data_IF_749526332179
#
_entry.id   IF_749526332179
#
_cell.length_a   1.000
_cell.length_b   1.000
_cell.length_c   1.000
_cell.angle_alpha   90.00
_cell.angle_beta   90.00
_cell.angle_gamma   90.00
#
_symmetry.space_group_name_H-M   'P 1'
#
loop_
_entity.id
_entity.type
_entity.pdbx_description
1 polymer ?
#
# COMPACT_ATOMS: atom_id res chain seq x y z
N UNK A 1 25.79 -1.98 6.57
CA UNK A 1 24.64 -1.56 5.91
C UNK A 1 24.26 -0.22 6.89
N UNK A 2 24.20 0.74 6.38
CA UNK A 2 23.19 1.58 6.71
C UNK A 2 21.94 1.54 7.37
N UNK A 3 21.23 1.90 8.70
CA UNK A 3 20.27 1.89 9.61
C UNK A 3 19.33 2.69 8.93
N UNK A 4 18.87 1.73 7.49
CA UNK A 4 17.47 2.77 6.92
C UNK A 4 16.69 3.06 7.55
N UNK A 5 16.45 3.72 8.65
CA UNK A 5 14.87 3.89 8.85
C UNK A 5 14.21 5.11 8.37
N UNK A 6 13.23 4.25 6.96
CA UNK A 6 12.24 4.82 6.09
C UNK A 6 11.26 4.49 7.00
N UNK A 7 10.41 5.61 6.03
CA UNK A 7 9.20 5.65 6.52
C UNK A 7 8.10 5.36 5.48
N UNK A 8 7.25 4.23 5.83
CA UNK A 8 5.56 4.05 5.12
C UNK A 8 4.63 4.79 4.72
N UNK A 9 4.47 5.69 3.94
CA UNK A 9 3.81 6.87 3.74
C UNK A 9 2.91 5.99 4.27
N UNK A 10 1.85 7.24 5.04
CA UNK A 10 0.98 8.16 5.46
C UNK A 10 -0.68 7.14 4.93
N UNK A 11 -1.21 6.26 5.94
CA UNK A 11 -2.39 5.40 5.81
C UNK A 11 -3.67 6.12 6.57
N UNK A 12 -4.79 7.09 5.94
CA UNK A 12 -5.84 7.35 6.45
C UNK A 12 -7.05 6.04 6.00
N UNK A 13 -6.39 5.16 5.26
CA UNK A 13 -7.41 3.87 4.93
C UNK A 13 -8.59 4.22 4.12
N UNK A 14 -8.74 4.97 3.15
CA UNK A 14 -10.45 4.65 2.34
C UNK A 14 -10.90 3.94 1.98
N UNK A 15 -12.25 3.41 2.40
CA UNK A 15 -12.66 2.89 1.75
C UNK A 15 -13.61 2.30 0.58
N UNK A 16 -13.88 1.54 0.24
CA UNK A 16 -14.57 1.30 -1.44
C UNK A 16 -16.05 1.96 -1.02
N UNK A 17 -16.57 1.66 -0.20
CA UNK A 17 -18.33 2.02 -0.11
C UNK A 17 -18.44 3.66 0.60
N UNK A 18 -17.25 4.17 0.75
CA UNK A 18 -17.15 6.13 1.02
C UNK A 18 -17.13 6.89 -0.06
N UNK A 19 -17.89 7.97 0.54
CA UNK A 19 -18.31 8.73 -1.02
C UNK A 19 -17.10 9.47 -1.30
N UNK A 20 -16.62 9.38 -3.02
CA UNK A 20 -15.63 9.51 -3.75
C UNK A 20 -14.91 10.74 -3.13
N UNK A 21 -15.43 12.03 -2.71
CA UNK A 21 -14.80 13.01 -2.31
C UNK A 21 -14.28 12.73 -1.26
N UNK A 22 -14.63 12.20 -0.18
CA UNK A 22 -14.36 11.82 1.47
C UNK A 22 -12.67 10.70 0.96
N UNK A 23 -13.33 9.91 0.03
CA UNK A 23 -12.20 9.54 -0.04
C UNK A 23 -10.65 10.32 -0.95
N UNK A 24 -11.16 11.21 -1.69
CA UNK A 24 -10.15 12.18 -2.02
C UNK A 24 -9.73 12.92 -1.34
N UNK A 25 -10.40 13.82 0.11
CA UNK A 25 -9.83 14.12 0.93
C UNK A 25 -8.62 13.52 1.74
N UNK A 26 -9.52 12.22 2.48
CA UNK A 26 -8.21 11.41 3.07
C UNK A 26 -7.25 11.23 2.25
N UNK A 27 -7.16 10.42 0.66
CA UNK A 27 -5.74 10.45 0.37
C UNK A 27 -4.92 11.72 0.28
N UNK A 28 -5.46 12.94 -0.19
CA UNK A 28 -4.84 13.86 0.31
C UNK A 28 -4.09 14.24 1.07
N UNK A 29 -5.12 14.51 2.17
CA UNK A 29 -4.37 14.72 3.75
C UNK A 29 -3.43 13.71 4.08
N UNK A 30 -3.29 11.93 3.56
CA UNK A 30 -1.60 11.44 3.40
C UNK A 30 -0.99 12.05 2.40
N UNK A 31 -1.34 12.71 1.59
CA UNK A 31 -0.30 13.38 0.79
C UNK A 31 0.57 14.19 1.08
N UNK A 32 -0.40 14.68 1.74
CA UNK A 32 0.20 16.58 2.70
C UNK A 32 1.04 15.92 3.39
N UNK A 33 0.97 15.13 4.72
CA UNK A 33 1.35 14.27 5.79
C UNK A 33 3.16 13.69 5.08
N UNK A 34 2.66 13.16 4.05
CA UNK A 34 3.89 12.44 3.34
C UNK A 34 4.81 13.53 2.50
N UNK A 35 4.10 14.30 2.19
CA UNK A 35 4.64 16.11 1.58
C UNK A 35 5.72 16.69 3.16
N UNK A 36 4.62 17.04 3.67
CA UNK A 36 5.52 17.72 4.91
C UNK A 36 6.87 16.36 5.64
N UNK A 37 6.45 15.14 5.69
CA UNK A 37 7.94 14.49 6.36
C UNK A 37 8.99 14.88 5.44
N UNK A 38 8.86 14.34 3.49
CA UNK A 38 9.98 14.17 2.94
C UNK A 38 10.49 15.44 2.93
N UNK A 39 9.61 16.97 3.09
CA UNK A 39 10.68 18.10 3.04
C UNK A 39 11.67 18.71 4.66
N UNK A 40 11.13 17.93 5.53
CA UNK A 40 11.82 17.85 6.74
C UNK A 40 13.20 16.41 6.85
N UNK A 41 13.48 16.26 5.52
CA UNK A 41 14.43 14.67 4.92
C UNK A 41 14.43 13.10 5.50
N UNK A 42 12.93 13.38 6.20
CA UNK A 42 12.86 12.09 5.75
C UNK A 42 12.49 11.08 4.70
N UNK A 43 12.98 10.10 4.54
CA UNK A 43 13.19 8.85 3.15
C UNK A 43 11.87 8.71 3.71
N UNK A 44 10.82 8.53 2.27
CA UNK A 44 10.04 8.27 2.22
C UNK A 44 9.41 6.90 0.74
N UNK A 45 8.75 5.63 1.27
CA UNK A 45 8.15 4.87 0.60
C UNK A 45 6.48 5.39 0.18
N UNK A 46 6.04 5.60 -0.79
CA UNK A 46 4.94 6.06 -0.93
C UNK A 46 3.84 4.84 -0.32
N UNK A 47 2.71 5.16 0.14
CA UNK A 47 1.62 3.74 0.74
C UNK A 47 0.84 3.93 -0.94
N UNK A 48 0.67 2.37 -1.43
CA UNK A 48 -0.07 2.30 -2.53
C UNK A 48 -1.43 2.61 -2.11
N UNK A 49 -1.94 2.83 -1.16
CA UNK A 49 -3.64 2.71 -0.77
C UNK A 49 -4.57 3.96 -1.94
N UNK A 50 -5.80 3.53 -2.39
CA UNK A 50 -6.63 3.59 -3.12
C UNK A 50 -7.93 3.27 -2.29
N UNK A 51 -8.81 4.49 -2.69
CA UNK A 51 -10.17 4.03 -2.20
C UNK A 51 -11.17 3.11 -3.38
N UNK A 52 -11.20 3.70 -4.17
CA UNK A 52 -11.73 2.64 -5.68
C UNK A 52 -11.27 3.66 -7.00
N UNK A 53 -12.05 2.93 -8.35
CA UNK A 53 -11.23 3.13 -9.01
C UNK A 53 -11.02 4.66 -9.33
N UNK A 54 -12.08 5.14 -9.11
CA UNK A 54 -12.04 6.80 -9.48
C UNK A 54 -10.89 7.74 -8.58
N UNK A 55 -10.14 6.71 -7.95
CA UNK A 55 -8.95 7.44 -6.53
C UNK A 55 -7.80 6.84 -7.39
N UNK A 56 -7.42 6.08 -8.52
CA UNK A 56 -6.24 5.36 -8.71
C UNK A 56 -5.55 6.78 -9.22
N UNK A 57 -5.80 7.83 -9.82
CA UNK A 57 -4.75 8.88 -10.10
C UNK A 57 -3.85 9.19 -9.42
N UNK A 58 -4.66 9.31 -8.09
CA UNK A 58 -3.69 9.67 -7.32
C UNK A 58 -2.33 9.00 -7.01
N UNK A 59 -2.05 7.81 -7.49
CA UNK A 59 -1.05 7.07 -7.57
C UNK A 59 0.25 7.55 -8.29
N UNK A 60 -0.56 8.52 -9.69
CA UNK A 60 0.22 8.62 -10.94
C UNK A 60 0.85 10.40 -10.60
N UNK A 61 1.33 10.24 -9.50
CA UNK A 61 1.94 11.65 -8.84
C UNK A 61 3.40 11.06 -8.50
N UNK A 62 3.32 10.04 -8.59
CA UNK A 62 4.78 9.26 -8.23
C UNK A 62 5.26 9.09 -9.56
N UNK A 63 6.60 9.15 -9.94
CA UNK A 63 7.22 8.54 -11.14
C UNK A 63 7.09 6.93 -11.25
N UNK A 64 7.24 6.39 -12.52
CA UNK A 64 6.86 4.66 -12.46
C UNK A 64 7.99 4.23 -12.44
N UNK A 65 7.72 3.03 -12.01
CA UNK A 65 8.78 2.23 -11.33
C UNK A 65 9.11 2.67 -10.04
N UNK A 66 8.46 3.66 -9.42
CA UNK A 66 8.38 3.48 -7.69
C UNK A 66 8.00 2.24 -6.83
N UNK A 67 9.13 1.92 -5.98
CA UNK A 67 8.54 1.55 -4.85
C UNK A 67 7.28 1.68 -3.82
N UNK A 68 6.56 0.92 -3.44
CA UNK A 68 5.33 1.23 -2.46
C UNK A 68 5.45 0.16 -1.43
N UNK A 69 5.01 0.65 -0.27
CA UNK A 69 4.54 -0.04 0.56
C UNK A 69 2.84 -0.12 0.88
N UNK A 70 2.51 -1.62 1.31
CA UNK A 70 1.28 -2.11 0.62
C UNK A 70 0.75 -2.14 2.14
N UNK A 71 0.05 -1.98 2.87
CA UNK A 71 -0.71 -2.48 3.97
C UNK A 71 -1.97 -3.91 3.10
N UNK A 72 -1.96 -4.93 4.20
CA UNK A 72 -2.82 -5.72 3.61
C UNK A 72 -4.10 -5.70 3.14
N UNK A 73 -4.09 -5.07 2.24
CA UNK A 73 -5.55 -5.05 1.53
C UNK A 73 -6.67 -4.80 2.34
N UNK A 74 -7.61 -4.23 3.07
CA UNK A 74 -8.41 -4.38 4.12
C UNK A 74 -9.38 -5.55 3.70
N UNK A 75 -9.35 -6.96 3.81
CA UNK A 75 -10.55 -8.13 3.70
C UNK A 75 -9.55 -9.44 4.36
N UNK A 76 -10.27 -9.04 5.38
CA UNK A 76 -9.99 -10.46 6.11
C UNK A 76 -10.55 -11.43 5.99
N UNK A 77 -12.21 -11.11 5.84
CA UNK A 77 -13.00 -11.95 4.84
C UNK A 77 -13.42 -11.34 3.40
N UNK A 78 -13.91 -11.50 2.37
CA UNK A 78 -14.26 -11.60 1.09
C UNK A 78 -13.53 -10.63 0.30
N UNK A 79 -14.21 -10.53 -0.67
CA UNK A 79 -13.54 -9.36 -2.08
C UNK A 79 -12.59 -9.91 -2.82
N UNK A 80 -12.24 -10.96 -3.13
CA UNK A 80 -11.40 -11.43 -3.67
C UNK A 80 -10.99 -10.76 -5.24
N UNK A 81 -11.95 -11.33 -5.91
CA UNK A 81 -11.93 -10.61 -7.20
C UNK A 81 -11.68 -9.15 -7.65
N UNK A 82 -12.41 -8.71 -6.74
CA UNK A 82 -12.68 -6.72 -7.30
C UNK A 82 -10.98 -6.15 -6.67
N UNK A 83 -10.27 -6.95 -5.63
CA UNK A 83 -9.49 -6.40 -4.56
C UNK A 83 -7.91 -7.16 -6.36
N UNK A 84 -8.31 -8.13 -6.79
CA UNK A 84 -7.35 -8.67 -7.66
C UNK A 84 -7.65 -7.61 -9.30
N UNK A 85 -8.51 -7.28 -9.45
CA UNK A 85 -8.84 -6.45 -10.55
C UNK A 85 -8.03 -4.94 -9.93
N UNK A 86 -8.47 -4.42 -8.16
CA UNK A 86 -7.73 -3.16 -8.49
C UNK A 86 -6.29 -3.59 -8.12
N UNK A 87 -5.67 -4.48 -8.14
CA UNK A 87 -4.34 -4.89 -7.73
C UNK A 87 -3.88 -4.60 -9.56
N UNK A 88 -4.13 -5.50 -10.51
CA UNK A 88 -3.64 -5.50 -12.03
C UNK A 88 -3.96 -3.72 -12.35
N UNK A 89 -5.11 -3.45 -11.96
CA UNK A 89 -5.57 -1.92 -12.33
C UNK A 89 -4.30 -1.07 -12.04
N UNK A 90 -4.01 -0.94 -10.71
CA UNK A 90 -2.79 -0.10 -10.07
C UNK A 90 -1.50 -0.34 -10.66
N UNK A 91 -1.49 -1.36 -10.86
CA UNK A 91 0.18 -1.54 -11.38
C UNK A 91 0.13 -1.15 -12.65
N UNK A 92 -0.73 -1.13 -13.70
CA UNK A 92 -0.92 -0.61 -14.94
C UNK A 92 -0.42 0.87 -15.00
N UNK A 93 -1.12 1.66 -13.89
CA UNK A 93 -1.08 2.70 -13.57
C UNK A 93 0.76 3.16 -12.96
N UNK A 94 1.22 2.48 -12.34
CA UNK A 94 2.16 2.81 -11.48
C UNK A 94 3.46 2.21 -12.41
N UNK A 95 3.82 1.09 -12.95
CA UNK A 95 4.41 0.04 -13.30
C UNK A 95 5.49 -0.15 -11.85
N UNK A 96 4.93 -0.70 -10.70
CA UNK A 96 5.86 -0.40 -9.44
C UNK A 96 7.03 -1.60 -9.52
N UNK A 97 8.12 -1.50 -9.36
CA UNK A 97 9.12 -2.20 -9.29
C UNK A 97 9.51 -2.74 -8.38
N UNK A 98 8.69 -2.43 -6.95
CA UNK A 98 8.66 -3.02 -5.72
C UNK A 98 7.80 -3.18 -4.81
N UNK A 99 7.19 -3.71 -4.45
CA UNK A 99 5.99 -3.86 -3.45
C UNK A 99 6.61 -4.19 -2.40
N UNK A 100 6.41 -3.44 -1.17
CA UNK A 100 6.62 -3.99 0.03
C UNK A 100 5.19 -3.89 1.25
N UNK A 101 5.09 -5.33 1.28
CA UNK A 101 3.68 -6.00 1.91
C UNK A 101 3.73 -5.90 3.94
N UNK A 102 3.36 -4.70 4.23
CA UNK A 102 2.91 -5.69 5.98
C UNK A 102 1.42 -5.95 6.00
N UNK A 103 1.84 -7.26 6.72
CA UNK A 103 0.46 -8.15 6.91
C UNK A 103 0.64 -9.10 5.84
N UNK A 104 -0.50 -9.95 5.76
CA UNK A 104 -1.11 -10.73 5.00
C UNK A 104 -0.71 -10.75 3.50
N UNK A 105 0.16 -11.06 2.92
CA UNK A 105 -0.06 -11.89 1.09
C UNK A 105 -0.61 -12.92 0.85
N UNK A 106 -2.05 -12.51 0.29
CA UNK A 106 -2.74 -13.72 -0.15
C UNK A 106 -2.37 -14.58 -1.69
N UNK A 107 -2.14 -15.78 -1.01
CA UNK A 107 -1.56 -15.97 -2.71
C UNK A 107 -2.30 -15.88 -3.98
N UNK A 108 -3.53 -15.58 -4.27
CA UNK A 108 -4.10 -15.08 -5.28
C UNK A 108 -3.62 -13.78 -5.87
N UNK A 109 -2.96 -12.76 -4.61
CA UNK A 109 -2.21 -11.80 -4.50
C UNK A 109 -0.85 -11.60 -5.51
N UNK A 110 -0.02 -12.52 -4.80
CA UNK A 110 1.25 -13.29 -4.74
C UNK A 110 1.09 -13.81 -6.58
N UNK A 111 0.37 -14.41 -6.87
CA UNK A 111 0.42 -14.85 -8.27
C UNK A 111 0.28 -14.19 -9.54
N UNK A 112 -0.73 -12.69 -8.88
CA UNK A 112 -0.54 -11.54 -9.36
C UNK A 112 1.07 -11.10 -10.18
N UNK A 113 2.02 -10.52 -8.80
CA UNK A 113 2.29 -10.31 -8.71
C UNK A 113 3.90 -10.74 -9.52
N UNK A 114 3.40 -12.80 -9.66
CA UNK A 114 4.58 -13.48 -10.26
C UNK A 114 4.31 -13.25 -11.38
N UNK A 115 2.96 -13.31 -12.04
CA UNK A 115 2.72 -13.39 -13.37
C UNK A 115 3.24 -12.17 -14.15
N UNK A 116 3.29 -10.94 -13.63
CA UNK A 116 4.01 -9.53 -14.14
C UNK A 116 5.27 -9.18 -13.37
N UNK A 117 5.97 -10.26 -12.92
CA UNK A 117 7.43 -9.73 -12.73
C UNK A 117 7.91 -8.69 -11.63
N UNK A 118 6.74 -8.76 -10.84
CA UNK A 118 6.60 -7.36 -9.80
C UNK A 118 7.49 -8.03 -8.57
N UNK A 119 8.77 -7.36 -7.99
CA UNK A 119 9.10 -7.62 -7.14
C UNK A 119 8.23 -7.79 -5.65
N UNK A 120 8.61 -8.69 -4.95
CA UNK A 120 7.58 -8.06 -3.77
C UNK A 120 8.65 -8.67 -2.26
N UNK A 121 8.46 -7.76 -1.22
CA UNK A 121 8.83 -8.84 0.19
C UNK A 121 7.66 -8.36 1.39
N UNK A 122 7.19 -9.32 1.72
CA UNK A 122 6.53 -9.33 3.13
C UNK A 122 6.75 -9.19 4.47
N UNK A 123 6.49 -8.49 5.05
CA UNK A 123 7.03 -8.44 6.32
C UNK A 123 5.30 -8.51 7.29
N UNK A 124 5.51 -10.06 7.59
CA UNK A 124 4.12 -10.33 8.40
C UNK A 124 4.11 -9.77 9.72
N UNK A 125 2.68 -9.64 9.89
CA UNK A 125 2.56 -8.11 10.98
C UNK A 125 3.40 -8.35 12.69
N UNK A 126 4.02 -7.20 13.12
CA UNK A 126 4.42 -7.17 13.93
C UNK A 126 3.47 -7.52 15.25
N UNK A 127 2.42 -6.71 15.27
CA UNK A 127 1.19 -7.09 16.42
C UNK A 127 0.49 -8.49 16.43
N UNK A 128 1.24 -9.31 15.29
CA UNK A 128 0.85 -11.14 15.39
C UNK A 128 1.97 -11.56 16.72
N UNK A 129 2.90 -11.10 15.95
CA UNK A 129 4.20 -11.89 16.73
C UNK A 129 4.31 -10.67 18.07
N UNK A 130 4.22 -9.83 18.49
CA UNK A 130 4.25 -9.34 19.62
C UNK A 130 2.87 -10.13 20.51
N UNK A 131 1.91 -9.79 20.10
CA UNK A 131 0.62 -10.66 20.82
C UNK A 131 0.74 -12.03 20.94
N UNK A 132 2.19 -12.67 20.23
CA UNK A 132 2.47 -14.53 21.04
C UNK A 132 3.03 -14.23 21.84
N UNK A 133 4.20 -13.30 22.32
CA UNK A 133 4.74 -13.53 23.66
C UNK A 133 4.37 -13.06 25.00
N UNK A 134 2.84 -13.77 25.01
CA UNK A 134 1.90 -13.59 26.49
C UNK A 134 0.76 -14.98 26.54
N UNK A 135 2.05 -15.85 26.45
CA UNK A 135 1.52 -16.93 26.98
C UNK A 135 2.64 -18.16 27.59
N UNK A 136 3.09 -17.46 28.52
CA UNK A 136 4.08 -18.63 29.38
C UNK A 136 3.88 -18.23 30.68
#
# INVERSE_FOLDING_TARGET
MDNHKGFGGFDLSPRINWDVNLQRFNLLLSKLADAFLAINGVKLMPNFRTGCLDTFEVLSIYPPNTWYSVGALGCGRGRIKINEMYLRTKRIVTNPNMLIYYGKLKPEYAHILDEYGVQYKVFTDFQRLSRRKEVA
#
